data_IF_269231484624
#
_entry.id   IF_269231484624
#
_cell.length_a   1.000
_cell.length_b   1.000
_cell.length_c   1.000
_cell.angle_alpha   90.00
_cell.angle_beta   90.00
_cell.angle_gamma   90.00
#
_symmetry.space_group_name_H-M   'P 1'
#
loop_
_entity.id
_entity.type
_entity.pdbx_description
1 polymer ?
#
# COMPACT_ATOMS: atom_id res chain seq x y z
N UNK A 1 1.56 -16.81 2.33
CA UNK A 1 2.31 -15.16 1.93
C UNK A 1 1.44 -14.68 3.26
N UNK A 2 2.32 -13.98 4.27
CA UNK A 2 2.33 -13.23 5.15
C UNK A 2 3.14 -11.57 5.56
N UNK A 3 2.30 -10.88 5.66
CA UNK A 3 2.69 -9.50 6.01
C UNK A 3 3.22 -9.72 7.39
N UNK A 4 4.29 -9.17 7.52
CA UNK A 4 5.29 -9.17 8.30
C UNK A 4 5.30 -7.66 9.47
N UNK A 5 5.78 -6.96 8.58
CA UNK A 5 5.75 -5.69 8.88
C UNK A 5 5.52 -4.86 7.98
N UNK A 6 5.28 -3.57 8.46
CA UNK A 6 5.17 -2.21 7.62
C UNK A 6 6.33 -1.26 8.04
N UNK A 7 7.84 -0.21 7.49
CA UNK A 7 7.55 0.32 8.36
C UNK A 7 7.72 2.16 7.44
N UNK A 8 7.15 3.06 8.29
CA UNK A 8 6.42 4.04 7.36
C UNK A 8 7.47 5.32 7.79
N UNK A 9 7.94 6.22 7.08
CA UNK A 9 8.39 7.67 7.35
C UNK A 9 8.36 8.46 6.41
N UNK A 10 8.50 9.46 7.19
CA UNK A 10 7.70 10.94 6.10
C UNK A 10 6.25 10.40 5.47
N UNK A 11 5.68 9.67 5.30
CA UNK A 11 4.49 8.87 4.73
C UNK A 11 3.18 9.95 5.55
N UNK A 12 2.29 10.34 5.01
CA UNK A 12 1.15 11.04 5.53
C UNK A 12 1.32 11.74 6.62
N UNK A 13 0.42 11.21 7.60
CA UNK A 13 0.61 11.34 9.25
C UNK A 13 2.10 10.84 9.96
N UNK A 14 2.89 10.06 9.56
CA UNK A 14 3.94 9.63 10.10
C UNK A 14 5.10 10.09 9.61
N UNK A 15 5.39 11.36 10.53
CA UNK A 15 6.61 12.34 10.81
C UNK A 15 7.48 11.66 10.60
N UNK A 16 7.58 10.77 11.59
CA UNK A 16 8.87 9.44 12.01
C UNK A 16 9.03 8.34 11.80
N UNK A 17 9.83 7.63 11.74
CA UNK A 17 9.40 6.34 11.54
C UNK A 17 9.08 5.39 12.53
N UNK A 18 8.19 4.66 12.27
CA UNK A 18 7.13 4.72 12.35
C UNK A 18 7.09 3.11 12.17
N UNK A 19 6.97 1.67 12.97
CA UNK A 19 7.45 0.31 12.52
C UNK A 19 5.51 -0.40 12.92
N UNK A 20 4.60 -0.87 12.10
CA UNK A 20 3.94 -1.93 12.70
C UNK A 20 3.96 -2.96 12.40
N UNK A 21 4.33 -4.25 13.42
CA UNK A 21 4.32 -5.63 13.45
C UNK A 21 2.84 -5.88 13.08
N UNK A 22 3.08 -6.89 12.69
CA UNK A 22 1.90 -7.90 12.06
C UNK A 22 1.85 -9.54 12.57
N UNK A 23 0.83 -9.91 13.26
CA UNK A 23 1.08 -11.55 13.57
C UNK A 23 -0.07 -11.94 12.88
N UNK A 24 0.78 -13.28 13.22
CA UNK A 24 -0.61 -14.15 12.26
C UNK A 24 -2.19 -14.47 13.51
N UNK A 25 -2.90 -14.17 12.71
CA UNK A 25 -4.64 -14.67 13.10
C UNK A 25 -4.86 -12.73 12.39
N UNK A 26 -5.52 -12.12 13.10
CA UNK A 26 -6.05 -10.86 13.50
C UNK A 26 -5.60 -9.36 14.06
N UNK A 27 -5.01 -8.67 12.96
CA UNK A 27 -4.45 -7.43 13.25
C UNK A 27 -5.26 -6.40 13.35
N UNK A 28 -5.43 -5.29 14.69
CA UNK A 28 -7.06 -4.53 14.77
C UNK A 28 -5.73 -3.62 15.04
N UNK A 29 -6.16 -2.35 14.04
CA UNK A 29 -5.42 -1.30 13.80
C UNK A 29 -6.86 0.29 14.65
N UNK A 30 -6.57 0.07 15.85
CA UNK A 30 -7.44 1.41 15.97
C UNK A 30 -6.62 2.90 16.98
N UNK A 31 -7.79 3.94 17.16
CA UNK A 31 -7.45 5.02 17.49
C UNK A 31 -8.68 6.13 16.81
N UNK A 32 -8.70 7.13 17.12
CA UNK A 32 -9.78 8.41 17.01
C UNK A 32 -9.42 8.69 15.77
N UNK A 33 -11.04 9.37 15.35
CA UNK A 33 -10.75 9.46 13.71
C UNK A 33 -9.77 11.20 13.50
N UNK A 34 -9.39 10.74 12.41
CA UNK A 34 -8.32 11.60 12.05
C UNK A 34 -6.88 11.12 12.35
N UNK A 35 -6.80 10.34 12.92
CA UNK A 35 -5.43 9.82 13.93
C UNK A 35 -4.60 9.15 12.99
N UNK A 36 -4.89 8.88 11.48
CA UNK A 36 -3.92 8.48 10.29
C UNK A 36 -4.03 6.82 10.14
N UNK A 37 -5.73 6.26 10.82
CA UNK A 37 -5.38 4.36 10.74
C UNK A 37 -5.20 4.02 9.19
N UNK A 38 -6.39 4.62 8.71
CA UNK A 38 -6.61 4.80 7.04
C UNK A 38 -5.05 5.09 6.30
N UNK A 39 -4.43 5.35 6.55
CA UNK A 39 -2.87 5.60 6.08
C UNK A 39 -2.14 5.12 6.03
N UNK A 40 -2.29 3.78 6.80
CA UNK A 40 -1.50 2.56 7.06
C UNK A 40 -2.10 1.71 6.01
N UNK A 41 -3.27 1.94 5.27
CA UNK A 41 -3.58 1.18 4.41
C UNK A 41 -3.23 1.52 2.93
N UNK A 42 -3.36 3.04 3.12
CA UNK A 42 -2.60 4.17 1.77
C UNK A 42 -1.20 3.96 1.83
N UNK A 43 -0.36 3.39 2.77
CA UNK A 43 1.09 2.72 2.76
C UNK A 43 1.23 1.88 1.72
N UNK A 44 0.25 0.28 2.23
CA UNK A 44 0.06 -0.44 1.91
C UNK A 44 0.08 -0.73 0.16
N UNK A 45 -0.82 0.25 -0.14
CA UNK A 45 -1.52 0.03 -1.12
C UNK A 45 -0.31 0.91 -2.57
N UNK A 46 0.27 2.09 -1.33
CA UNK A 46 1.21 3.02 -2.25
C UNK A 46 2.94 1.89 -2.24
N UNK A 47 3.33 1.34 -1.01
CA UNK A 47 4.48 0.31 -1.76
C UNK A 47 4.15 -0.55 -2.41
N UNK A 48 3.31 -1.33 -2.81
CA UNK A 48 2.71 -2.34 -3.89
C UNK A 48 2.48 -1.78 -4.82
N UNK A 49 2.34 -0.20 -5.25
CA UNK A 49 2.63 0.40 -7.01
C UNK A 49 1.59 1.21 -7.02
N UNK A 50 0.53 1.42 -6.41
CA UNK A 50 -0.71 2.19 -6.85
C UNK A 50 -0.14 3.58 -7.11
N UNK A 51 -0.06 3.96 -8.04
CA UNK A 51 0.21 5.00 -8.76
C UNK A 51 -1.05 6.44 -9.07
N UNK A 52 -2.14 5.87 -8.69
CA UNK A 52 -3.20 6.91 -8.77
C UNK A 52 -3.04 7.85 -7.31
N UNK A 53 -2.68 8.62 -6.97
CA UNK A 53 -2.73 9.99 -6.33
C UNK A 53 -4.05 9.70 -5.34
N UNK A 54 -5.67 9.95 -6.62
CA UNK A 54 -6.59 10.03 -5.86
C UNK A 54 -7.41 8.52 -5.17
N UNK A 55 -6.64 7.58 -5.91
CA UNK A 55 -6.74 6.23 -4.86
C UNK A 55 -6.13 6.35 -3.62
N UNK A 56 -5.09 7.35 -3.24
CA UNK A 56 -4.51 7.35 -2.02
C UNK A 56 -4.82 8.36 -1.26
N UNK A 57 -6.25 8.65 -1.77
CA UNK A 57 -6.57 10.43 -1.01
C UNK A 57 -5.66 11.78 -1.48
N UNK A 58 -5.25 11.97 -2.19
CA UNK A 58 -4.14 12.95 -2.21
C UNK A 58 -4.34 13.80 -3.75
N UNK A 59 -3.81 14.72 -4.24
CA UNK A 59 -4.23 15.08 -5.40
C UNK A 59 -3.50 15.12 -6.20
N UNK A 60 -2.24 15.24 -5.93
CA UNK A 60 -0.78 14.77 -6.02
C UNK A 60 -0.17 13.44 -5.92
N UNK A 61 1.26 12.84 -6.10
CA UNK A 61 1.53 11.87 -5.38
C UNK A 61 2.89 12.34 -4.48
N UNK A 62 3.05 13.57 -4.60
CA UNK A 62 4.62 14.14 -3.98
C UNK A 62 3.19 14.54 -2.36
N UNK A 63 2.11 14.72 -2.44
CA UNK A 63 0.78 14.98 -1.29
C UNK A 63 0.97 14.26 0.20
N UNK A 64 1.42 12.61 -1.05
CA UNK A 64 1.90 11.94 0.05
C UNK A 64 2.77 11.81 1.77
N UNK A 65 3.95 12.81 1.25
CA UNK A 65 4.92 13.34 2.23
C UNK A 65 4.59 14.27 3.16
N UNK A 66 4.93 13.91 4.17
CA UNK A 66 4.35 14.80 5.42
C UNK A 66 4.73 16.13 5.11
N UNK A 67 3.60 16.65 5.25
CA UNK A 67 3.48 18.22 5.08
C UNK A 67 4.12 19.49 6.33
N UNK A 68 4.09 18.86 6.96
CA UNK A 68 3.97 19.42 9.04
C UNK A 68 2.63 19.63 9.28
N UNK A 69 2.97 20.13 10.55
CA UNK A 69 1.77 20.53 11.46
C UNK A 69 3.07 21.69 12.51
N UNK A 70 1.89 22.30 13.30
CA UNK A 70 1.99 23.09 13.86
C UNK A 70 3.64 23.28 15.00
N UNK A 71 3.58 21.51 15.01
CA UNK A 71 4.59 21.40 16.28
C UNK A 71 5.90 20.62 15.31
N UNK A 72 5.41 20.27 13.90
CA UNK A 72 6.54 19.25 13.33
C UNK A 72 6.33 20.02 12.27
N UNK A 73 8.05 20.13 11.54
CA UNK A 73 8.30 20.26 10.07
C UNK A 73 8.19 19.44 9.68
N UNK A 74 7.29 20.10 7.75
CA UNK A 74 7.43 18.91 6.55
C UNK A 74 8.73 18.74 6.37
N UNK A 75 8.77 17.59 6.03
CA UNK A 75 9.67 16.54 5.69
C UNK A 75 9.73 16.50 3.78
N UNK A 76 11.02 15.95 3.22
CA UNK A 76 11.17 16.14 2.02
C UNK A 76 11.13 14.96 1.43
N UNK A 77 10.70 13.76 1.97
CA UNK A 77 11.01 12.62 1.73
C UNK A 77 9.51 11.79 2.10
N UNK A 78 9.26 11.01 1.79
CA UNK A 78 8.10 9.98 2.06
C UNK A 78 9.22 8.74 1.85
N UNK A 79 9.38 7.80 2.84
CA UNK A 79 9.25 6.00 2.20
C UNK A 79 8.88 5.18 3.29
N UNK A 80 8.24 3.96 2.66
CA UNK A 80 7.38 2.99 3.03
C UNK A 80 8.35 1.86 2.67
N UNK A 81 8.26 0.73 3.83
CA UNK A 81 9.25 -0.36 3.26
C UNK A 81 7.64 -1.93 3.98
N UNK A 82 7.78 -2.57 3.18
CA UNK A 82 6.78 -3.75 3.33
C UNK A 82 7.61 -4.82 3.75
N UNK A 83 7.38 -5.74 4.67
CA UNK A 83 7.65 -6.87 5.18
C UNK A 83 6.54 -7.97 4.58
N UNK A 84 7.62 -8.96 3.74
CA UNK A 84 6.24 -10.14 3.69
C UNK A 84 7.30 -12.03 3.58
N UNK A 85 6.65 -12.66 4.51
CA UNK A 85 6.98 -13.60 4.17
C UNK A 85 6.11 -14.75 3.75
N UNK A 86 7.22 -15.09 2.44
CA UNK A 86 6.78 -16.24 1.95
C UNK A 86 7.21 -17.68 1.24
N UNK A 87 6.25 -18.58 2.64
CA UNK A 87 6.83 -19.46 3.05
C UNK A 87 6.31 -20.67 1.58
N UNK A 88 5.36 -20.63 0.68
CA UNK A 88 4.91 -21.51 -0.05
C UNK A 88 5.11 -20.85 -1.66
N UNK A 89 6.25 -20.04 -1.30
CA UNK A 89 6.76 -19.64 -2.78
C UNK A 89 5.92 -19.25 -3.69
N UNK A 90 4.88 -18.23 -3.31
CA UNK A 90 4.22 -18.08 -4.37
C UNK A 90 4.17 -16.74 -5.11
N UNK A 91 5.06 -16.12 -4.54
CA UNK A 91 5.91 -14.62 -5.62
C UNK A 91 7.20 -15.06 -6.17
N UNK A 92 7.54 -16.42 -6.13
CA UNK A 92 8.17 -17.11 -7.28
C UNK A 92 9.35 -16.46 -7.34
N UNK A 93 10.19 -16.28 -5.83
CA UNK A 93 11.52 -15.65 -5.31
C UNK A 93 12.16 -16.70 -4.61
N UNK A 94 13.36 -17.07 -4.68
CA UNK A 94 13.85 -18.12 -4.08
C UNK A 94 14.26 -17.37 -2.60
N UNK A 95 13.69 -16.79 -2.27
CA UNK A 95 13.78 -15.94 -0.82
C UNK A 95 12.50 -15.98 -0.09
N UNK A 96 12.85 -16.33 1.12
CA UNK A 96 11.86 -16.36 2.13
C UNK A 96 11.14 -15.59 2.75
N UNK A 97 11.96 -14.45 2.69
CA UNK A 97 11.52 -12.88 3.05
C UNK A 97 11.76 -11.86 2.04
N UNK A 98 10.75 -11.12 2.10
CA UNK A 98 10.90 -10.07 0.95
C UNK A 98 10.61 -8.97 1.90
N UNK A 99 11.46 -7.98 1.59
CA UNK A 99 11.40 -6.36 1.31
C UNK A 99 11.38 -5.59 0.18
N UNK A 100 9.78 -5.15 0.47
CA UNK A 100 9.26 -4.33 -0.64
C UNK A 100 9.29 -2.85 -0.34
N UNK A 101 10.20 -1.66 -1.12
CA UNK A 101 10.27 -0.45 -0.42
C UNK A 101 9.92 0.50 -1.47
N UNK A 102 8.98 1.58 -1.29
CA UNK A 102 8.89 2.67 -2.26
C UNK A 102 9.60 3.91 -1.42
N UNK A 103 10.33 5.08 -2.21
CA UNK A 103 10.53 6.40 -1.92
C UNK A 103 10.06 7.48 -2.98
N UNK A 104 9.67 8.26 -2.42
CA UNK A 104 9.32 9.39 -2.68
C UNK A 104 9.61 10.97 -2.58
N UNK A 105 10.49 11.65 -3.11
CA UNK A 105 10.82 13.11 -2.96
C UNK A 105 10.14 14.53 -3.18
N UNK A 106 9.95 15.19 -3.08
CA UNK A 106 9.47 16.60 -2.55
C UNK A 106 9.80 17.34 -4.68
N UNK A 107 10.63 16.32 -5.08
CA UNK A 107 11.37 16.79 -6.62
C UNK A 107 10.41 16.32 -7.31
N UNK A 108 9.67 14.86 -7.73
CA UNK A 108 9.11 13.79 -7.90
C UNK A 108 9.23 12.95 -8.04
N UNK A 109 10.70 12.75 -7.67
CA UNK A 109 11.71 11.48 -7.73
C UNK A 109 11.44 10.27 -6.97
N UNK A 110 11.20 9.04 -7.66
CA UNK A 110 11.00 7.81 -7.27
C UNK A 110 11.93 6.80 -7.19
N UNK A 111 11.98 6.20 -6.07
CA UNK A 111 12.88 4.97 -5.74
C UNK A 111 11.95 4.00 -5.60
N UNK A 112 12.36 2.97 -6.18
CA UNK A 112 11.70 1.46 -5.67
C UNK A 112 12.90 0.17 -5.43
N UNK A 113 12.67 -0.51 -4.42
CA UNK A 113 13.80 -1.41 -4.20
C UNK A 113 12.94 -2.94 -3.38
N UNK A 114 13.88 -4.04 -4.02
CA UNK A 114 13.39 -5.81 -3.55
C UNK A 114 14.66 -5.52 -2.85
N UNK A 115 14.14 -6.39 -1.60
CA UNK A 115 15.34 -6.65 -0.90
C UNK A 115 16.80 -5.57 -0.85
N UNK A 116 16.46 -4.36 -0.47
CA UNK A 116 17.32 -3.44 -0.66
C UNK A 116 18.57 -3.32 -2.08
N UNK A 117 17.55 -4.51 -3.22
CA UNK A 117 18.48 -3.99 -4.31
C UNK A 117 17.29 -2.95 -5.47
N UNK A 118 18.21 -1.73 -5.77
CA UNK A 118 17.14 -1.04 -6.77
C UNK A 118 15.99 -2.01 -7.91
N UNK A 119 14.92 -1.47 -8.08
CA UNK A 119 14.32 -1.90 -8.90
C UNK A 119 13.20 -1.41 -9.52
N UNK A 120 12.46 -1.45 -10.52
CA UNK A 120 11.96 -0.40 -11.34
C UNK A 120 10.11 -1.11 -10.57
N UNK A 121 9.80 0.28 -10.80
CA UNK A 121 8.27 -0.38 -10.26
C UNK A 121 6.89 -1.68 -11.04
N UNK A 122 7.37 -1.44 -12.13
CA UNK A 122 7.02 -2.44 -13.41
C UNK A 122 7.44 -4.13 -12.25
N UNK A 123 8.87 -3.87 -12.10
CA UNK A 123 9.29 -5.46 -11.09
C UNK A 123 8.41 -5.38 -10.07
N UNK A 124 8.21 -4.59 -9.45
CA UNK A 124 7.18 -4.66 -7.79
C UNK A 124 5.97 -4.95 -8.55
N UNK A 125 5.12 -4.36 -9.66
CA UNK A 125 3.90 -4.88 -10.38
C UNK A 125 3.62 -6.31 -10.64
N UNK A 126 4.57 -6.89 -10.48
CA UNK A 126 4.34 -8.14 -11.45
C UNK A 126 4.79 -9.20 -10.63
N UNK A 127 5.48 -8.96 -9.70
CA UNK A 127 5.93 -9.80 -7.95
C UNK A 127 4.26 -10.17 -7.59
N UNK A 128 3.22 -9.39 -7.67
CA UNK A 128 1.92 -9.58 -7.87
C UNK A 128 0.86 -10.04 -8.56
N UNK A 129 1.54 -9.68 -9.67
CA UNK A 129 0.29 -10.07 -11.11
C UNK A 129 -0.37 -10.98 -10.81
N UNK A 130 -0.35 -12.50 -10.65
CA UNK A 130 -1.03 -13.43 -10.30
C UNK A 130 -1.43 -14.19 -8.81
N UNK A 131 -0.89 -12.99 -7.91
CA UNK A 131 -1.41 -13.77 -6.57
C UNK A 131 -2.16 -12.82 -5.76
N UNK A 132 -3.49 -12.15 -6.98
CA UNK A 132 -4.73 -11.13 -6.40
C UNK A 132 -4.10 -10.58 -5.25
N UNK A 133 -3.05 -10.56 -5.25
CA UNK A 133 -2.29 -8.76 -4.68
C UNK A 133 -2.15 -7.70 -5.16
N UNK A 134 -2.43 -6.74 -4.83
CA UNK A 134 -2.14 -5.42 -5.69
C UNK A 134 -3.39 -5.22 -7.09
N UNK A 135 -4.00 -5.92 -7.16
CA UNK A 135 -5.92 -5.20 -8.40
C UNK A 135 -6.24 -5.21 -6.44
N UNK A 136 -7.02 -4.19 -6.95
CA UNK A 136 -7.75 -3.08 -6.06
C UNK A 136 -8.78 -4.23 -5.49
N UNK A 137 -8.98 -5.34 -5.35
CA UNK A 137 -10.51 -5.88 -5.47
C UNK A 137 -10.78 -6.80 -4.16
N UNK A 138 -9.66 -7.64 -3.77
CA UNK A 138 -9.93 -8.59 -2.43
C UNK A 138 -9.03 -8.51 -1.33
N UNK A 139 -7.80 -8.72 -1.71
CA UNK A 139 -6.55 -8.09 -0.47
C UNK A 139 -7.10 -7.11 0.90
N UNK A 140 -7.69 -5.51 0.35
CA UNK A 140 -8.18 -4.57 0.70
C UNK A 140 -9.43 -4.26 0.34
N UNK A 141 -10.25 -3.99 1.41
CA UNK A 141 -11.48 -3.35 1.41
C UNK A 141 -11.58 -2.36 2.63
N UNK A 142 -12.30 -1.18 1.43
CA UNK A 142 -12.20 0.17 2.01
C UNK A 142 -13.89 0.39 2.33
N UNK A 143 -13.87 1.29 3.08
CA UNK A 143 -15.25 2.38 3.03
C UNK A 143 -15.65 2.37 2.27
N UNK A 144 -16.61 2.07 1.62
CA UNK A 144 -17.81 2.38 0.46
C UNK A 144 -17.64 1.25 -0.61
N UNK A 145 -16.27 0.34 -0.63
CA UNK A 145 -16.31 -0.52 -1.42
C UNK A 145 -17.70 -1.79 -2.05
N UNK A 146 -18.03 -1.85 0.07
CA UNK A 146 -19.22 -2.76 0.47
C UNK A 146 -20.42 -1.93 -0.59
N UNK A 147 -20.74 -0.75 -0.53
CA UNK A 147 -21.86 0.33 -1.50
C UNK A 147 -21.58 -0.06 -2.74
N UNK A 148 -20.60 -0.30 -3.22
CA UNK A 148 -20.73 -1.21 -4.74
C UNK A 148 -21.01 -2.42 -5.24
N UNK A 149 -20.87 -3.40 -3.94
CA UNK A 149 -21.53 -4.06 -3.80
C UNK A 149 -23.48 -3.93 -3.85
N UNK A 150 -23.52 -3.09 -3.29
CA UNK A 150 -25.24 -3.14 -2.69
C UNK A 150 -25.66 -1.98 -4.05
N UNK A 151 -24.80 -1.58 -4.87
CA UNK A 151 -24.98 -0.85 -5.95
C UNK A 151 -26.12 -1.41 -6.70
N UNK A 152 -27.22 -0.12 -7.06
CA UNK A 152 -28.15 -0.75 -8.25
C UNK A 152 -27.91 -0.73 -10.04
N UNK A 153 -26.94 -0.32 -9.83
CA UNK A 153 -26.10 -0.21 -11.45
C UNK A 153 -25.51 -1.23 -11.69
N UNK A 154 -26.37 -2.06 -12.73
CA UNK A 154 -25.24 -3.31 -13.23
C UNK A 154 -23.80 -3.31 -13.49
N UNK A 155 -23.31 -2.03 -14.29
CA UNK A 155 -22.18 -1.84 -14.57
C UNK A 155 -21.24 -2.21 -13.46
N UNK A 156 -21.56 -1.33 -12.50
CA UNK A 156 -20.21 -1.27 -11.17
C UNK A 156 -20.77 -2.90 -10.45
N UNK A 157 -21.76 -3.29 -10.38
CA UNK A 157 -21.61 -4.79 -9.83
C UNK A 157 -20.53 -5.51 -10.78
N UNK A 158 -20.99 -5.62 -11.96
CA UNK A 158 -20.48 -6.68 -12.89
C UNK A 158 -18.98 -6.38 -12.77
N UNK A 159 -18.43 -5.26 -12.38
CA UNK A 159 -16.84 -4.64 -12.05
C UNK A 159 -16.22 -6.30 -11.09
N UNK A 160 -17.34 -6.00 -10.16
CA UNK A 160 -16.45 -6.64 -9.48
C UNK A 160 -16.36 -8.37 -9.38
N UNK A 161 -17.69 -8.88 -10.06
CA UNK A 161 -17.33 -10.06 -10.59
C UNK A 161 -16.70 -10.10 -12.08
N UNK A 162 -15.85 -9.48 -12.76
CA UNK A 162 -14.93 -9.60 -13.63
C UNK A 162 -13.68 -9.43 -12.96
N UNK A 163 -13.29 -8.62 -11.85
CA UNK A 163 -12.40 -8.28 -10.79
C UNK A 163 -11.86 -10.00 -10.55
N UNK A 164 -13.25 -10.56 -10.28
CA UNK A 164 -13.49 -11.65 -9.16
C UNK A 164 -12.85 -13.11 -10.01
N UNK A 165 -13.27 -12.86 -11.19
CA UNK A 165 -13.20 -13.56 -12.65
C UNK A 165 -12.11 -13.67 -13.20
N UNK A 166 -10.91 -12.83 -12.81
CA UNK A 166 -9.72 -12.67 -13.22
C UNK A 166 -9.41 -11.97 -14.71
N UNK A 167 -10.21 -11.49 -15.28
CA UNK A 167 -10.73 -11.27 -16.77
C UNK A 167 -10.74 -9.85 -17.13
N UNK A 168 -9.97 -9.31 -16.29
CA UNK A 168 -9.54 -7.46 -16.11
C UNK A 168 -8.42 -7.02 -15.82
#
# INVERSE_FOLDING_TARGET
MFLTSIELFGFKSFAEKNTIEFRDGVTAILGPNGCGKSNVVDAIKWVLGEQSSRTLRAEHMEDVIFNGTEDKKAVNVAEVTLMLKDEENILALDLSEIAIKRRIYRSGESEYFINNTPARLKEIREIFFDTGIGKSAYSIMEQGKIDQILSNKPDERRLIFEEAAGIT
#
